data_IF_441308452265
#
_entry.id   IF_441308452265
#
_cell.length_a   1.000
_cell.length_b   1.000
_cell.length_c   1.000
_cell.angle_alpha   90.00
_cell.angle_beta   90.00
_cell.angle_gamma   90.00
#
_symmetry.space_group_name_H-M   'P 1'
#
loop_
_entity.id
_entity.type
_entity.pdbx_description
1 polymer ?
#
# COMPACT_ATOMS: atom_id res chain seq x y z
N UNK A 1 2.00 1.16 -9.62
CA UNK A 1 1.64 2.41 -9.26
C UNK A 1 1.63 2.30 -8.01
N UNK A 2 0.19 1.15 -7.60
CA UNK A 2 0.12 0.73 -5.61
C UNK A 2 1.34 0.54 -5.02
N UNK A 3 1.69 -0.54 -5.91
CA UNK A 3 3.07 -1.67 -5.11
C UNK A 3 4.47 -0.62 -5.16
N UNK A 4 4.60 -0.01 -6.23
CA UNK A 4 5.65 1.32 -6.06
C UNK A 4 5.41 1.96 -5.07
N UNK A 5 4.32 3.35 -4.61
CA UNK A 5 4.21 3.61 -3.57
C UNK A 5 4.66 2.83 -2.83
N UNK A 6 4.18 1.75 -2.44
CA UNK A 6 3.84 0.84 -0.78
C UNK A 6 5.64 1.04 -0.74
N UNK A 7 6.32 -0.04 -1.80
CA UNK A 7 7.80 0.08 -1.53
C UNK A 7 8.40 1.44 -1.54
N UNK A 8 8.24 2.58 -2.16
CA UNK A 8 8.92 3.52 -1.76
C UNK A 8 8.73 3.79 -0.30
N UNK A 9 7.22 3.94 0.27
CA UNK A 9 7.20 4.32 1.81
C UNK A 9 7.97 2.97 2.37
N UNK A 10 8.28 1.73 2.36
CA UNK A 10 8.94 0.94 3.15
C UNK A 10 10.23 1.41 2.63
N UNK A 11 11.09 1.91 1.67
CA UNK A 11 12.03 2.24 1.52
C UNK A 11 12.60 3.68 2.30
N UNK A 12 11.58 4.44 2.49
CA UNK A 12 11.71 5.90 3.28
C UNK A 12 11.73 4.90 4.91
N UNK A 13 11.43 3.79 5.66
CA UNK A 13 10.91 2.94 6.74
C UNK A 13 10.01 4.07 7.42
N UNK A 14 8.67 4.32 6.59
CA UNK A 14 7.66 4.95 7.18
C UNK A 14 6.68 3.61 7.10
N UNK A 15 5.56 2.82 7.90
CA UNK A 15 5.63 1.99 8.39
C UNK A 15 3.93 2.65 7.59
N UNK A 16 3.95 0.93 7.15
CA UNK A 16 2.66 1.46 6.20
C UNK A 16 1.63 1.02 6.12
N UNK A 17 0.98 2.70 6.56
CA UNK A 17 -0.33 3.00 7.14
C UNK A 17 -1.33 2.40 6.37
N UNK A 18 -2.14 1.23 6.50
CA UNK A 18 -3.23 0.92 6.36
C UNK A 18 -4.24 2.10 5.46
N UNK A 19 -4.71 3.07 6.26
CA UNK A 19 -5.49 4.42 6.21
C UNK A 19 -4.97 5.03 4.74
N UNK A 20 -3.80 5.73 5.08
CA UNK A 20 -2.82 6.17 4.05
C UNK A 20 -3.14 5.01 2.62
N UNK A 21 -2.52 3.96 2.71
CA UNK A 21 -2.42 3.03 1.34
C UNK A 21 -3.93 2.99 1.01
N UNK A 22 -5.41 2.97 1.42
CA UNK A 22 -6.41 2.65 1.49
C UNK A 22 -6.77 3.80 0.80
N UNK A 23 -6.60 5.71 1.27
CA UNK A 23 -7.10 6.94 0.73
C UNK A 23 -6.77 7.09 -0.84
N UNK A 24 -4.80 6.06 -0.51
CA UNK A 24 -4.27 6.55 -1.89
C UNK A 24 -4.71 5.43 -3.07
N UNK A 25 -5.30 4.48 -2.95
CA UNK A 25 -5.41 3.65 -4.08
C UNK A 25 -6.80 3.57 -4.26
N UNK A 26 -7.90 4.71 -3.76
CA UNK A 26 -9.35 5.15 -3.80
C UNK A 26 -9.30 6.18 -4.83
N UNK A 27 -8.23 7.07 -4.27
CA UNK A 27 -8.18 8.14 -5.20
C UNK A 27 -7.53 7.84 -6.67
N UNK A 28 -6.49 6.66 -7.01
CA UNK A 28 -6.08 6.06 -8.19
C UNK A 28 -7.90 5.67 -8.51
N UNK A 29 -8.38 4.88 -7.95
CA UNK A 29 -9.56 4.18 -8.46
C UNK A 29 -10.23 5.16 -8.96
N UNK A 30 -11.10 6.36 -7.92
CA UNK A 30 -11.76 7.02 -8.50
C UNK A 30 -11.53 8.17 -9.47
N UNK A 31 -10.37 8.24 -10.10
CA UNK A 31 -9.71 8.97 -10.93
C UNK A 31 -9.83 8.47 -12.55
N UNK A 32 -9.86 6.51 -12.50
CA UNK A 32 -9.28 6.15 -13.48
C UNK A 32 -11.18 5.58 -13.55
N UNK A 33 -12.23 4.99 -13.04
CA UNK A 33 -13.63 4.65 -12.86
C UNK A 33 -14.45 5.63 -12.97
N UNK A 34 -14.20 7.14 -12.57
CA UNK A 34 -15.39 8.25 -11.72
C UNK A 34 -16.52 7.38 -11.08
N UNK A 35 -16.97 7.92 -12.02
CA UNK A 35 -18.87 7.43 -11.61
C UNK A 35 -19.47 5.93 -11.28
N UNK A 36 -18.62 5.55 -11.79
CA UNK A 36 -18.62 3.74 -11.93
C UNK A 36 -17.64 3.14 -10.58
N UNK A 37 -16.74 4.33 -9.84
CA UNK A 37 -16.71 4.17 -8.43
C UNK A 37 -17.21 3.91 -7.60
N UNK A 38 -17.78 2.71 -6.80
CA UNK A 38 -17.90 3.14 -5.37
C UNK A 38 -18.07 3.78 -4.42
N UNK A 39 -18.70 4.76 -3.89
CA UNK A 39 -18.86 5.19 -2.42
C UNK A 39 -17.40 4.90 -1.41
N UNK A 40 -17.92 3.43 -1.11
CA UNK A 40 -17.19 3.06 -0.33
C UNK A 40 -15.59 2.62 -0.17
N UNK A 41 -15.30 3.22 -1.32
CA UNK A 41 -13.72 3.06 -1.97
C UNK A 41 -13.77 1.47 -2.13
N UNK A 42 -12.40 0.74 -2.10
CA UNK A 42 -12.19 -0.81 -2.17
C UNK A 42 -11.96 -1.44 -1.26
N UNK A 43 -12.97 -0.75 -0.10
CA UNK A 43 -13.54 -1.63 1.10
C UNK A 43 -12.53 -1.76 1.58
N UNK A 44 -12.96 -2.17 3.21
CA UNK A 44 -11.94 -2.13 4.82
C UNK A 44 -10.95 -3.41 4.45
N UNK A 45 -11.04 -4.56 3.74
CA UNK A 45 -10.34 -5.88 3.86
C UNK A 45 -9.36 -5.59 3.05
N UNK A 46 -9.58 -4.66 2.09
CA UNK A 46 -8.62 -4.62 0.82
C UNK A 46 -6.92 -4.89 1.14
N UNK A 47 -6.41 -4.12 2.15
CA UNK A 47 -5.56 -3.14 2.41
C UNK A 47 -4.66 -4.23 2.74
N UNK A 48 -5.39 -5.29 3.70
CA UNK A 48 -5.20 -6.38 4.78
C UNK A 48 -4.55 -7.54 3.22
N UNK A 49 -5.26 -7.86 2.16
CA UNK A 49 -4.94 -8.88 1.80
C UNK A 49 -4.19 -8.22 0.94
N UNK A 50 -3.75 -7.27 0.10
CA UNK A 50 -2.78 -6.18 -0.84
C UNK A 50 -1.62 -6.81 0.34
N UNK A 51 -1.27 -6.18 1.68
CA UNK A 51 0.12 -6.71 2.28
C UNK A 51 0.10 -8.28 2.04
N UNK A 52 -0.86 -9.27 2.78
CA UNK A 52 -0.84 -10.66 2.64
C UNK A 52 0.10 -10.99 1.17
N UNK A 53 -1.06 -10.79 0.07
CA UNK A 53 -0.21 -10.71 -1.30
C UNK A 53 1.10 -10.59 -1.76
N UNK A 54 1.49 -9.44 -1.05
CA UNK A 54 2.76 -8.87 -1.42
C UNK A 54 4.12 -8.60 -0.03
N UNK A 55 3.06 -9.76 0.53
CA UNK A 55 4.35 -10.00 1.87
C UNK A 55 5.77 -10.39 1.43
N UNK A 56 5.86 -11.73 0.57
CA UNK A 56 7.41 -11.77 0.04
C UNK A 56 7.62 -10.49 -0.24
N UNK A 57 6.91 -9.75 -1.21
CA UNK A 57 8.01 -8.79 -1.88
C UNK A 57 8.26 -7.37 -0.70
N UNK A 58 7.02 -7.12 0.29
CA UNK A 58 7.45 -6.14 1.11
C UNK A 58 8.47 -6.52 2.28
N UNK A 59 8.89 -8.06 2.52
CA UNK A 59 9.61 -8.59 3.88
C UNK A 59 11.00 -8.73 3.46
N UNK A 60 11.25 -8.52 2.37
CA UNK A 60 12.89 -8.52 1.74
C UNK A 60 12.97 -6.38 2.14
N UNK A 61 12.37 -5.78 1.98
CA UNK A 61 12.18 -4.46 2.49
C UNK A 61 12.46 -4.19 3.81
N UNK A 62 11.66 -4.68 4.80
CA UNK A 62 11.31 -4.90 6.04
C UNK A 62 12.46 -5.20 6.93
N UNK A 63 13.41 -6.65 6.35
CA UNK A 63 14.66 -6.84 6.84
C UNK A 63 15.60 -5.81 6.73
N UNK A 64 15.98 -5.38 4.83
CA UNK A 64 16.87 -4.56 4.80
C UNK A 64 16.91 -3.30 5.59
N UNK A 65 15.58 -2.54 6.02
CA UNK A 65 15.32 -1.31 6.84
C UNK A 65 16.32 -1.72 8.02
N UNK A 66 15.87 -3.07 8.86
CA UNK A 66 16.57 -3.39 10.00
C UNK A 66 18.09 -3.04 9.83
N UNK A 67 18.38 -4.06 8.88
CA UNK A 67 19.90 -4.22 8.86
C UNK A 67 21.38 -3.02 8.63
N UNK A 68 20.10 -1.66 8.21
CA UNK A 68 20.82 -0.29 7.71
C UNK A 68 20.90 0.55 9.11
N UNK A 69 20.55 0.04 10.52
CA UNK A 69 20.80 1.18 11.23
C UNK A 69 21.88 0.07 12.53
N UNK A 70 22.88 0.07 11.67
CA UNK A 70 24.58 -0.98 12.85
C UNK A 70 25.94 0.22 12.62
#
# INVERSE_FOLDING_TARGET
VVISYALELACWGHPLDHQQLKEHVDEICCSRLGSKFPEEGIGKRWTYRFVAQHLDRLHVFNASSLDTLR
#
